data_IF_456245371432
#
_entry.id   IF_456245371432
#
_cell.length_a   1.000
_cell.length_b   1.000
_cell.length_c   1.000
_cell.angle_alpha   90.00
_cell.angle_beta   90.00
_cell.angle_gamma   90.00
#
_symmetry.space_group_name_H-M   'P 1'
#
loop_
_entity.id
_entity.type
_entity.pdbx_description
1 polymer ?
#
# COMPACT_ATOMS: atom_id res chain seq x y z
N UNK A 1 -6.66 92.02 -24.50
CA UNK A 1 -7.45 90.71 -25.03
C UNK A 1 -6.61 89.90 -25.45
N UNK A 2 -6.69 88.51 -24.92
CA UNK A 2 -6.05 87.23 -25.18
C UNK A 2 -6.39 86.85 -26.98
N UNK A 3 -5.32 86.32 -27.51
CA UNK A 3 -5.76 85.30 -28.68
C UNK A 3 -6.00 84.36 -28.65
N UNK A 4 -7.29 83.50 -28.61
CA UNK A 4 -7.67 82.39 -28.13
C UNK A 4 -7.35 81.26 -29.21
N UNK A 5 -6.68 81.26 -30.22
CA UNK A 5 -6.41 80.48 -31.41
C UNK A 5 -4.63 80.13 -31.09
N UNK A 6 -4.20 79.43 -30.58
CA UNK A 6 -3.00 78.54 -30.59
C UNK A 6 -3.54 78.10 -31.82
N UNK A 7 -2.65 78.04 -33.03
CA UNK A 7 -2.48 78.02 -33.99
C UNK A 7 -1.46 76.54 -33.47
N UNK A 8 -1.88 75.57 -33.33
CA UNK A 8 -0.96 73.97 -32.59
C UNK A 8 -0.39 73.82 -34.49
N UNK A 9 0.43 73.02 -34.01
CA UNK A 9 1.40 72.79 -35.64
C UNK A 9 0.84 72.31 -36.19
N UNK A 10 1.25 72.50 -37.19
CA UNK A 10 0.54 71.91 -38.98
C UNK A 10 0.05 70.73 -38.59
N UNK A 11 -1.37 70.12 -39.38
CA UNK A 11 -1.55 68.55 -39.31
C UNK A 11 -0.36 67.75 -39.91
N UNK A 12 0.54 68.32 -41.48
CA UNK A 12 1.42 67.64 -41.60
C UNK A 12 2.57 67.58 -41.01
N UNK A 13 2.92 68.65 -40.08
CA UNK A 13 3.76 68.11 -38.88
C UNK A 13 3.83 67.10 -38.16
N UNK A 14 2.39 67.46 -37.52
CA UNK A 14 1.74 66.55 -36.19
C UNK A 14 1.68 64.38 -36.99
N UNK A 15 1.70 64.62 -38.20
CA UNK A 15 1.24 63.70 -39.31
C UNK A 15 2.78 63.18 -39.58
N UNK A 16 3.93 63.73 -39.82
CA UNK A 16 5.45 63.32 -39.74
C UNK A 16 6.01 62.82 -38.39
N UNK A 17 5.79 64.10 -37.58
CA UNK A 17 6.43 63.19 -35.87
C UNK A 17 5.07 62.15 -35.64
N UNK A 18 3.92 61.71 -35.86
CA UNK A 18 3.23 60.53 -35.78
C UNK A 18 4.15 59.24 -36.57
N UNK A 19 4.19 59.78 -37.46
CA UNK A 19 4.77 58.73 -38.31
C UNK A 19 6.22 58.15 -37.98
N UNK A 20 6.97 59.15 -37.56
CA UNK A 20 8.43 59.17 -37.26
C UNK A 20 8.44 58.48 -35.60
N UNK A 21 7.44 58.82 -34.97
CA UNK A 21 7.50 58.03 -33.76
C UNK A 21 7.36 56.33 -33.80
N UNK A 22 6.00 56.30 -34.80
CA UNK A 22 5.29 55.28 -35.13
C UNK A 22 6.87 54.48 -35.56
N UNK A 23 6.90 54.50 -36.62
CA UNK A 23 8.54 54.10 -37.00
C UNK A 23 9.50 53.89 -36.13
N UNK A 24 9.52 54.43 -35.55
CA UNK A 24 10.60 54.31 -33.92
C UNK A 24 10.35 53.79 -33.43
N UNK A 25 9.21 53.26 -32.75
CA UNK A 25 8.49 52.28 -31.98
C UNK A 25 8.32 50.83 -32.60
N UNK A 26 8.22 50.45 -33.99
CA UNK A 26 8.36 49.53 -34.55
C UNK A 26 9.21 48.81 -34.63
N UNK A 27 10.66 49.91 -35.07
CA UNK A 27 12.06 49.11 -35.25
C UNK A 27 12.42 48.99 -33.71
N UNK A 28 12.41 50.14 -32.74
CA UNK A 28 11.94 49.44 -31.10
C UNK A 28 12.11 48.06 -31.24
N UNK A 29 10.72 47.56 -31.41
CA UNK A 29 9.74 46.51 -30.98
C UNK A 29 11.00 45.26 -31.68
N UNK A 30 10.77 45.60 -33.21
CA UNK A 30 11.56 44.74 -34.11
C UNK A 30 12.89 44.05 -33.34
N UNK A 31 13.38 45.66 -32.96
CA UNK A 31 14.81 44.83 -31.92
C UNK A 31 15.21 44.15 -31.10
N UNK A 32 13.86 44.48 -29.89
CA UNK A 32 14.01 44.64 -28.47
C UNK A 32 13.85 43.42 -28.19
N UNK A 33 12.89 43.10 -28.98
CA UNK A 33 12.40 41.21 -28.24
C UNK A 33 11.53 41.40 -27.51
N UNK A 34 11.17 42.80 -27.23
CA UNK A 34 10.14 42.99 -25.65
C UNK A 34 8.73 42.00 -25.83
N UNK A 35 8.25 41.33 -26.81
CA UNK A 35 6.88 40.28 -26.66
C UNK A 35 7.44 39.07 -26.75
N UNK A 36 8.22 38.73 -26.86
CA UNK A 36 9.07 37.23 -26.37
C UNK A 36 9.47 37.12 -25.06
N UNK A 37 9.92 38.00 -24.16
CA UNK A 37 9.80 38.17 -22.88
C UNK A 37 8.54 38.24 -22.31
N UNK A 38 7.72 39.07 -22.61
CA UNK A 38 6.44 39.03 -21.74
C UNK A 38 5.80 37.66 -21.97
N UNK A 39 5.46 36.78 -23.30
CA UNK A 39 5.00 35.70 -23.77
C UNK A 39 5.53 34.37 -22.74
N UNK A 40 7.18 34.56 -22.50
CA UNK A 40 7.90 33.63 -21.63
C UNK A 40 7.43 33.87 -20.11
N UNK A 41 6.98 35.29 -19.79
CA UNK A 41 6.84 35.72 -18.27
C UNK A 41 5.50 34.86 -18.01
N UNK A 42 4.60 35.52 -18.94
CA UNK A 42 2.95 34.70 -18.78
C UNK A 42 3.03 33.30 -18.95
N UNK A 43 4.06 32.44 -19.44
CA UNK A 43 4.23 30.82 -19.86
C UNK A 43 4.35 30.55 -18.66
N UNK A 44 5.41 30.88 -17.96
CA UNK A 44 6.48 30.83 -16.56
C UNK A 44 5.31 30.86 -15.32
N UNK A 45 4.22 32.25 -15.12
CA UNK A 45 3.45 33.00 -14.65
C UNK A 45 2.31 31.61 -14.09
N UNK A 46 1.83 30.85 -15.07
CA UNK A 46 0.77 30.16 -15.50
C UNK A 46 1.17 28.78 -15.09
N UNK A 47 2.45 28.44 -15.41
CA UNK A 47 3.03 26.94 -15.48
C UNK A 47 2.56 26.49 -13.63
N UNK A 48 2.02 27.09 -12.56
CA UNK A 48 2.46 26.77 -11.67
C UNK A 48 0.70 26.28 -11.18
N UNK A 49 -0.59 26.84 -11.93
CA UNK A 49 -1.63 26.73 -11.84
C UNK A 49 -1.68 25.50 -12.98
N UNK A 50 -0.90 24.68 -13.83
CA UNK A 50 -1.42 23.41 -13.95
C UNK A 50 -0.90 22.26 -12.69
N UNK A 51 -0.39 22.71 -11.76
CA UNK A 51 0.18 21.90 -10.76
C UNK A 51 -1.24 21.67 -9.68
N UNK A 52 -1.78 22.72 -9.39
CA UNK A 52 -2.57 23.12 -8.76
C UNK A 52 -4.24 22.44 -9.21
N UNK A 53 -4.15 22.05 -10.07
CA UNK A 53 -5.76 21.22 -10.39
C UNK A 53 -5.57 19.64 -10.20
N UNK A 54 -4.50 18.80 -10.28
CA UNK A 54 -4.70 17.68 -9.34
C UNK A 54 -3.89 16.83 -8.27
N UNK A 55 -2.71 18.18 -8.03
CA UNK A 55 -2.45 17.29 -6.41
C UNK A 55 -3.20 17.65 -5.08
N UNK A 56 -3.95 17.91 -5.23
CA UNK A 56 -4.94 18.15 -3.99
C UNK A 56 -5.75 17.02 -4.05
N UNK A 57 -6.33 16.69 -4.52
CA UNK A 57 -7.20 15.97 -5.36
C UNK A 57 -6.55 14.49 -4.56
N UNK A 58 -5.22 13.94 -5.06
CA UNK A 58 -4.14 12.77 -5.19
C UNK A 58 -3.94 12.80 -3.57
N UNK A 59 -3.47 13.39 -3.05
CA UNK A 59 -3.06 14.06 -1.57
C UNK A 59 -4.61 13.74 -0.80
N UNK A 60 -5.56 14.25 -0.70
CA UNK A 60 -7.15 13.89 -0.07
C UNK A 60 -7.20 12.32 -0.04
N UNK A 61 -6.95 11.85 -1.55
CA UNK A 61 -7.51 10.57 -1.75
C UNK A 61 -6.39 9.37 -1.05
N UNK A 62 -5.21 9.54 -0.86
CA UNK A 62 -4.41 9.33 -0.16
C UNK A 62 -4.56 8.73 1.27
N UNK A 63 -4.97 10.12 1.87
CA UNK A 63 -5.04 10.40 3.00
C UNK A 63 -6.15 9.97 3.77
N UNK A 64 -7.06 9.59 2.73
CA UNK A 64 -8.47 8.94 2.77
C UNK A 64 -8.47 7.90 3.01
N UNK A 65 -7.43 7.35 1.80
CA UNK A 65 -7.46 5.36 2.22
C UNK A 65 -5.99 5.45 3.05
N UNK A 66 -5.54 6.02 3.68
CA UNK A 66 -4.44 5.78 4.67
C UNK A 66 -5.52 5.29 6.06
N UNK A 67 -6.42 6.65 6.30
CA UNK A 67 -7.20 6.53 7.43
C UNK A 67 -8.00 4.94 7.21
N UNK A 68 -9.03 4.95 6.17
CA UNK A 68 -9.53 3.82 6.09
C UNK A 68 -8.79 2.83 6.32
N UNK A 69 -7.38 2.65 5.98
CA UNK A 69 -6.78 0.92 6.27
C UNK A 69 -6.08 1.07 7.41
N UNK A 70 -6.03 2.12 8.09
CA UNK A 70 -5.34 2.32 9.61
C UNK A 70 -7.02 1.44 10.39
N UNK A 71 -8.34 2.34 10.24
CA UNK A 71 -9.46 1.47 11.02
C UNK A 71 -9.81 0.19 10.62
N UNK A 72 -9.40 -0.36 9.60
CA UNK A 72 -9.85 -1.83 9.35
C UNK A 72 -8.78 -2.37 10.01
N UNK A 73 -7.40 -2.34 9.97
CA UNK A 73 -6.05 -2.86 10.49
C UNK A 73 -6.50 -2.48 11.81
N UNK A 74 -7.05 -2.09 12.83
CA UNK A 74 -7.22 -1.69 14.34
C UNK A 74 -8.19 -2.52 14.40
N UNK A 75 -9.66 -2.97 13.67
CA UNK A 75 -10.63 -3.75 13.74
C UNK A 75 -10.30 -5.17 13.71
N UNK A 76 -9.58 -5.80 12.56
CA UNK A 76 -8.99 -7.10 12.14
C UNK A 76 -7.90 -7.17 13.47
N UNK A 77 -6.94 -6.20 14.23
CA UNK A 77 -5.95 -7.13 15.37
C UNK A 77 -7.40 -7.26 16.70
N UNK A 78 -8.15 -5.90 16.36
CA UNK A 78 -9.17 -6.61 17.80
C UNK A 78 -10.02 -7.90 17.76
N UNK A 79 -10.10 -8.46 16.54
CA UNK A 79 -10.71 -9.49 16.41
C UNK A 79 -9.68 -10.84 16.29
N UNK A 80 -8.46 -10.47 16.09
CA UNK A 80 -7.59 -11.55 16.22
C UNK A 80 -7.08 -11.57 17.40
N UNK A 81 -7.00 -10.67 18.51
CA UNK A 81 -7.13 -10.52 19.71
C UNK A 81 -7.70 -11.29 20.24
N UNK A 82 -9.17 -11.37 19.95
CA UNK A 82 -10.25 -11.43 20.78
C UNK A 82 -10.47 -13.60 20.27
N UNK A 83 -10.15 -13.76 19.40
CA UNK A 83 -9.89 -15.00 18.70
C UNK A 83 -8.85 -15.66 19.66
N UNK A 84 -7.50 -15.31 19.91
CA UNK A 84 -6.46 -15.48 20.41
C UNK A 84 -6.79 -15.84 21.98
N UNK A 85 -7.82 -15.10 22.72
CA UNK A 85 -8.20 -15.20 24.02
C UNK A 85 -9.27 -16.39 24.19
N UNK A 86 -9.86 -16.15 23.10
CA UNK A 86 -10.74 -17.73 22.92
C UNK A 86 -10.07 -18.85 23.21
N UNK A 87 -9.13 -18.99 21.98
CA UNK A 87 -8.36 -20.16 21.81
C UNK A 87 -7.24 -20.42 23.39
N UNK A 88 -6.94 -19.33 24.16
CA UNK A 88 -5.78 -19.49 24.70
C UNK A 88 -7.14 -20.15 26.39
N UNK A 89 -7.97 -19.75 26.13
CA UNK A 89 -9.28 -20.47 26.94
C UNK A 89 -9.55 -21.95 26.76
N UNK A 90 -9.80 -22.09 25.75
CA UNK A 90 -9.51 -23.58 25.11
C UNK A 90 -8.42 -24.55 25.66
N UNK A 91 -7.25 -24.05 25.46
CA UNK A 91 -6.19 -24.21 25.79
C UNK A 91 -5.86 -25.03 27.29
N UNK A 92 -6.53 -23.52 27.99
CA UNK A 92 -6.20 -24.20 29.17
C UNK A 92 -7.34 -25.08 29.57
N UNK A 93 -8.76 -24.94 29.54
CA UNK A 93 -9.59 -26.33 29.46
C UNK A 93 -9.28 -27.50 29.22
N UNK A 94 -8.50 -27.38 27.91
CA UNK A 94 -7.94 -28.99 27.40
C UNK A 94 -6.77 -29.38 28.53
N UNK A 95 -6.00 -28.29 28.78
CA UNK A 95 -4.83 -29.02 30.19
C UNK A 95 -5.97 -29.50 31.42
N UNK A 96 -6.56 -29.10 31.39
CA UNK A 96 -7.76 -29.03 33.09
C UNK A 96 -8.38 -30.82 32.78
N UNK A 97 -8.71 -31.10 31.27
CA UNK A 97 -9.17 -32.42 31.49
C UNK A 97 -8.27 -33.33 31.01
N UNK A 98 -7.35 -33.05 30.52
CA UNK A 98 -6.21 -34.04 30.75
C UNK A 98 -5.50 -34.37 31.80
N UNK A 99 -5.73 -32.90 32.72
CA UNK A 99 -5.25 -33.80 34.50
C UNK A 99 -6.23 -34.25 34.91
N UNK A 100 -7.28 -34.18 34.79
CA UNK A 100 -8.36 -35.00 35.30
C UNK A 100 -8.74 -36.11 34.84
N UNK A 101 -8.60 -36.15 33.48
CA UNK A 101 -8.62 -38.21 32.67
C UNK A 101 -7.34 -38.84 33.28
N UNK A 102 -6.22 -37.93 33.72
CA UNK A 102 -4.94 -38.65 34.49
C UNK A 102 -5.35 -39.12 35.65
N UNK A 103 -5.69 -38.20 36.69
CA UNK A 103 -6.32 -38.79 37.69
C UNK A 103 -7.32 -39.74 37.65
N UNK A 104 -8.71 -39.64 36.89
CA UNK A 104 -9.59 -40.52 36.94
C UNK A 104 -8.96 -42.08 36.75
N UNK A 105 -7.65 -41.68 35.77
CA UNK A 105 -7.25 -43.49 35.49
C UNK A 105 -6.52 -43.65 36.48
N UNK A 106 -5.76 -43.24 37.16
CA UNK A 106 -5.13 -43.80 38.38
C UNK A 106 -5.89 -43.93 39.28
N UNK A 107 -7.26 -43.57 40.11
CA UNK A 107 -7.51 -43.92 40.57
C UNK A 107 -8.63 -45.26 40.27
N UNK A 108 -8.86 -45.46 39.15
CA UNK A 108 -9.05 -46.55 37.86
C UNK A 108 -7.95 -47.65 38.03
N UNK A 109 -7.02 -47.54 38.37
CA UNK A 109 -5.91 -48.19 38.32
C UNK A 109 -5.50 -48.49 36.89
N UNK A 110 -5.61 -47.53 36.12
CA UNK A 110 -5.24 -47.77 34.40
C UNK A 110 -3.79 -47.15 34.43
N UNK A 111 -3.01 -47.28 33.99
CA UNK A 111 -1.69 -47.06 33.93
C UNK A 111 -1.70 -46.12 32.84
N UNK A 112 -1.44 -44.73 33.30
CA UNK A 112 -1.13 -43.95 31.96
C UNK A 112 -0.10 -44.00 31.04
N UNK A 113 -0.51 -44.61 29.75
CA UNK A 113 0.70 -44.78 28.60
C UNK A 113 1.03 -43.40 28.64
N UNK A 114 2.21 -43.54 29.27
CA UNK A 114 3.27 -42.38 29.15
C UNK A 114 3.27 -41.40 27.93
N UNK A 115 3.60 -39.85 27.28
CA UNK A 115 3.90 -39.74 25.87
C UNK A 115 4.24 -40.42 25.11
N UNK A 116 3.20 -40.79 24.19
CA UNK A 116 3.73 -41.17 23.00
C UNK A 116 5.04 -40.52 22.45
N UNK A 117 6.34 -40.74 21.92
CA UNK A 117 7.16 -40.08 21.36
C UNK A 117 6.71 -39.55 19.81
N UNK A 118 7.03 -38.65 19.80
CA UNK A 118 6.07 -38.46 18.59
C UNK A 118 7.42 -37.61 17.90
N UNK A 119 7.37 -38.14 16.21
CA UNK A 119 8.71 -37.95 15.47
C UNK A 119 8.12 -37.08 14.45
N UNK A 120 8.69 -36.02 14.18
CA UNK A 120 8.15 -34.87 12.88
C UNK A 120 9.24 -35.45 11.83
N UNK A 121 8.71 -35.74 10.76
CA UNK A 121 9.09 -36.13 9.35
C UNK A 121 8.59 -35.23 7.93
N UNK A 122 9.47 -35.15 6.97
CA UNK A 122 8.86 -34.79 5.90
C UNK A 122 8.85 -35.45 4.58
N UNK A 123 7.67 -34.87 4.21
CA UNK A 123 7.31 -35.94 2.96
C UNK A 123 8.21 -35.55 1.94
N UNK A 124 8.97 -35.97 1.04
CA UNK A 124 10.06 -35.80 0.43
C UNK A 124 9.62 -36.50 -1.03
N UNK A 125 8.28 -37.35 -1.47
CA UNK A 125 7.50 -37.37 -2.26
C UNK A 125 6.11 -37.67 -2.45
N UNK A 126 5.35 -37.18 -3.23
CA UNK A 126 3.73 -38.04 -3.14
C UNK A 126 4.13 -39.18 -4.38
N UNK A 127 3.65 -40.36 -4.07
CA UNK A 127 3.61 -41.25 -5.19
C UNK A 127 2.18 -41.15 -6.07
N UNK A 128 1.73 -40.47 -7.46
CA UNK A 128 0.48 -40.31 -7.69
C UNK A 128 -0.20 -41.65 -8.92
N UNK A 129 0.14 -42.65 -7.45
CA UNK A 129 -1.27 -43.79 -7.96
C UNK A 129 -2.64 -43.45 -7.69
N UNK A 130 -3.44 -43.09 -8.75
CA UNK A 130 -4.95 -43.20 -8.56
C UNK A 130 -5.83 -44.62 -7.41
N UNK A 131 -5.38 -45.29 -7.38
CA UNK A 131 -5.56 -46.13 -6.80
C UNK A 131 -4.52 -46.06 -5.34
N UNK A 132 -3.69 -45.86 -4.75
CA UNK A 132 -3.44 -45.61 -3.67
C UNK A 132 -2.68 -44.44 -3.15
N UNK A 133 -3.28 -43.79 -2.16
CA UNK A 133 -2.46 -42.82 -1.91
C UNK A 133 -1.06 -43.10 -0.52
N UNK A 134 0.09 -42.52 -1.49
CA UNK A 134 1.31 -43.46 -0.83
C UNK A 134 2.14 -41.64 -0.69
N UNK A 135 2.43 -41.13 0.56
CA UNK A 135 3.72 -40.57 0.62
C UNK A 135 5.39 -41.55 0.90
N UNK A 136 6.48 -40.71 0.08
CA UNK A 136 7.36 -41.36 0.81
C UNK A 136 7.94 -39.79 1.98
N UNK A 137 8.81 -40.56 2.96
CA UNK A 137 8.94 -39.43 3.67
C UNK A 137 10.58 -39.94 4.05
N UNK A 138 11.12 -38.68 5.43
CA UNK A 138 12.64 -38.35 5.08
C UNK A 138 12.97 -39.38 6.35
N UNK A 139 12.21 -40.06 6.65
CA UNK A 139 12.83 -40.97 7.59
C UNK A 139 12.33 -42.68 7.71
N UNK A 140 13.21 -43.28 8.19
CA UNK A 140 13.74 -44.94 7.88
C UNK A 140 13.69 -45.38 9.31
N UNK A 141 13.74 -47.29 9.20
CA UNK A 141 14.53 -48.14 10.47
C UNK A 141 15.62 -47.13 11.16
N UNK A 142 16.49 -46.82 10.56
CA UNK A 142 17.45 -46.35 10.66
C UNK A 142 17.33 -44.62 11.84
N UNK A 143 15.97 -44.58 11.66
CA UNK A 143 15.54 -43.37 12.87
C UNK A 143 14.69 -43.68 13.87
N UNK A 144 14.78 -45.10 13.29
CA UNK A 144 13.53 -45.62 14.42
C UNK A 144 11.86 -45.93 13.91
N UNK A 145 11.52 -45.62 12.93
CA UNK A 145 10.30 -46.03 12.24
C UNK A 145 10.59 -47.50 11.51
N UNK A 146 8.71 -47.86 12.27
CA UNK A 146 8.54 -49.26 12.19
C UNK A 146 7.46 -49.30 11.05
N UNK A 147 7.24 -50.50 10.83
CA UNK A 147 5.87 -50.90 10.04
C UNK A 147 4.71 -50.69 11.22
N UNK A 148 3.60 -50.46 11.03
CA UNK A 148 2.44 -50.09 11.58
C UNK A 148 2.55 -48.91 12.77
N UNK A 149 3.62 -48.25 12.69
CA UNK A 149 3.19 -46.77 13.07
C UNK A 149 2.69 -46.02 12.57
N UNK A 150 1.28 -45.06 13.39
CA UNK A 150 0.27 -44.31 13.51
C UNK A 150 1.03 -43.27 12.57
N UNK A 151 0.66 -42.58 12.02
CA UNK A 151 1.30 -41.52 10.93
C UNK A 151 -0.30 -40.05 11.05
N UNK A 152 0.55 -39.06 11.46
CA UNK A 152 -0.33 -37.63 11.56
C UNK A 152 -0.40 -36.79 10.73
N UNK A 153 -1.46 -36.27 9.76
CA UNK A 153 -1.40 -35.41 8.79
C UNK A 153 -2.34 -34.11 9.09
N UNK A 154 -2.08 -33.03 8.64
CA UNK A 154 -3.16 -31.90 8.87
C UNK A 154 -4.64 -32.40 9.14
N UNK A 155 -4.89 -33.63 8.04
CA UNK A 155 -6.11 -34.12 8.29
C UNK A 155 -6.58 -35.31 9.58
N UNK A 156 -5.85 -35.15 10.06
CA UNK A 156 -5.43 -36.16 11.27
C UNK A 156 -4.65 -37.15 11.44
N UNK A 157 -4.75 -38.60 11.91
CA UNK A 157 -4.11 -39.87 12.02
C UNK A 157 -5.19 -40.74 10.60
#
# INVERSE_FOLDING_TARGET
MKPIFSRGPSLQIRLILAVLVALGVIIADSRLGTFSQIRTYMDTAVSPFYFVSNGPRELLDSVSQTLATRDQLELENRALRQELLLKNSDLLMLGQYKQENARLRELLGSPLRQDEQKMVTQVISTVNDPYSDQVVIDKGSVNGVYEGQPVISDKGV
#
